data_IF_524871297442
#
_entry.id   IF_524871297442
#
_cell.length_a   1.000
_cell.length_b   1.000
_cell.length_c   1.000
_cell.angle_alpha   90.00
_cell.angle_beta   90.00
_cell.angle_gamma   90.00
#
_symmetry.space_group_name_H-M   'P 1'
#
loop_
_entity.id
_entity.type
_entity.pdbx_description
1 polymer ?
#
# COMPACT_ATOMS: atom_id res chain seq x y z
N UNK A 1 -20.96 9.36 -14.06
CA UNK A 1 -19.87 8.28 -14.98
C UNK A 1 -19.19 7.67 -13.51
N UNK A 2 -19.78 6.49 -13.31
CA UNK A 2 -18.40 5.61 -11.91
C UNK A 2 -17.63 5.43 -12.67
N UNK A 3 -16.31 6.08 -12.09
CA UNK A 3 -15.29 5.72 -13.06
C UNK A 3 -14.64 4.07 -12.80
N UNK A 4 -14.70 3.09 -13.45
CA UNK A 4 -13.91 1.90 -12.81
C UNK A 4 -12.65 1.88 -12.36
N UNK A 5 -13.04 2.63 -11.55
CA UNK A 5 -11.40 2.59 -10.29
C UNK A 5 -11.46 1.03 -10.24
N UNK A 6 -10.18 0.68 -10.48
CA UNK A 6 -9.49 -0.80 -10.42
C UNK A 6 -10.54 -1.50 -8.88
N UNK A 7 -10.58 -2.58 -8.48
CA UNK A 7 -11.68 -3.33 -7.50
C UNK A 7 -10.20 -2.76 -6.35
N UNK A 8 -9.41 -2.68 -6.39
CA UNK A 8 -8.45 -1.99 -5.39
C UNK A 8 -7.44 -1.09 -5.41
N UNK A 9 -8.42 0.25 -6.19
CA UNK A 9 -7.41 1.60 -6.04
C UNK A 9 -8.68 2.07 -5.07
N UNK A 10 -7.79 3.36 -4.55
CA UNK A 10 -7.81 3.76 -3.07
C UNK A 10 -7.36 5.45 -3.38
N UNK A 11 -7.52 6.10 -2.43
CA UNK A 11 -6.84 7.66 -2.43
C UNK A 11 -6.09 7.46 -1.09
N UNK A 12 -5.24 8.01 -0.75
CA UNK A 12 -4.58 8.06 0.46
C UNK A 12 -5.20 9.02 1.21
N UNK A 13 -4.81 9.26 2.33
CA UNK A 13 -5.20 10.15 3.45
C UNK A 13 -4.72 12.23 2.85
N UNK A 14 -3.49 11.86 1.97
CA UNK A 14 -2.73 12.96 1.28
C UNK A 14 -3.56 13.46 0.04
N UNK A 15 -4.78 12.82 -0.11
CA UNK A 15 -5.68 13.09 -1.63
C UNK A 15 -5.17 12.61 -2.91
N UNK A 16 -3.89 11.36 -2.98
CA UNK A 16 -3.29 11.27 -4.19
C UNK A 16 -3.64 10.10 -4.31
N UNK A 17 -3.92 9.47 -5.56
CA UNK A 17 -4.31 8.14 -6.62
C UNK A 17 -3.21 6.83 -5.76
N UNK A 18 -3.99 5.86 -5.38
CA UNK A 18 -3.15 4.72 -4.95
C UNK A 18 -3.90 3.52 -4.88
N UNK A 19 -3.56 2.49 -4.76
CA UNK A 19 -3.72 0.86 -4.81
C UNK A 19 -4.01 0.72 -3.56
N UNK A 20 -4.84 -0.30 -3.04
CA UNK A 20 -5.18 -1.00 -1.64
C UNK A 20 -4.25 -2.73 -2.38
N UNK A 21 -3.22 -2.16 -1.06
CA UNK A 21 -2.26 -3.84 -1.73
C UNK A 21 -1.73 -4.38 -0.44
N UNK A 22 -1.42 -5.53 -0.34
CA UNK A 22 -0.71 -5.88 0.62
C UNK A 22 0.14 -5.09 1.49
N UNK A 23 0.98 -4.81 2.60
CA UNK A 23 1.55 -4.07 3.13
C UNK A 23 3.28 -4.68 2.59
N UNK A 24 3.50 -6.05 1.87
CA UNK A 24 4.38 -6.27 1.48
C UNK A 24 4.62 -6.23 -0.24
N UNK A 25 3.45 -5.55 -0.67
CA UNK A 25 3.72 -5.11 -2.24
C UNK A 25 3.73 -3.68 -2.60
N UNK A 26 4.22 -2.74 -0.83
CA UNK A 26 4.00 -1.58 -1.22
C UNK A 26 5.59 -1.00 -0.65
N UNK A 27 6.78 -0.70 -1.79
CA UNK A 27 7.84 -0.22 -1.69
C UNK A 27 8.38 0.58 -0.64
N UNK A 28 7.61 1.82 -0.17
CA UNK A 28 7.26 2.56 0.75
C UNK A 28 7.41 1.94 2.08
N UNK A 29 6.23 1.45 2.08
CA UNK A 29 6.20 0.70 3.35
C UNK A 29 7.60 -0.70 3.90
N UNK A 30 7.88 -1.37 2.68
CA UNK A 30 9.16 -1.98 2.71
C UNK A 30 10.54 -1.04 3.52
N UNK A 31 10.40 -0.18 2.40
CA UNK A 31 11.93 1.22 2.79
C UNK A 31 11.53 1.41 4.26
N UNK A 32 10.29 2.27 4.90
CA UNK A 32 10.39 2.44 6.29
C UNK A 32 10.36 0.85 6.96
N UNK A 33 9.88 0.12 6.82
CA UNK A 33 10.08 -1.15 7.76
C UNK A 33 11.99 -1.72 7.62
N UNK A 34 12.23 -1.29 6.62
CA UNK A 34 13.60 -1.63 6.66
C UNK A 34 14.94 -0.80 7.13
N UNK A 35 14.56 0.91 6.96
CA UNK A 35 15.30 1.72 7.23
C UNK A 35 15.18 1.78 9.05
N UNK A 36 14.20 2.01 9.64
CA UNK A 36 13.06 1.92 10.95
C UNK A 36 13.00 0.70 11.71
N UNK A 37 13.05 -0.72 11.14
CA UNK A 37 12.96 -2.33 11.70
C UNK A 37 11.95 -1.39 12.76
N UNK A 38 12.48 -1.74 14.28
CA UNK A 38 11.51 -1.95 15.55
C UNK A 38 11.30 -0.14 16.08
N UNK A 39 12.20 0.41 15.62
CA UNK A 39 12.18 2.22 15.90
C UNK A 39 10.96 2.88 15.41
N UNK A 40 10.02 2.33 14.50
CA UNK A 40 9.26 2.41 13.67
C UNK A 40 8.56 4.07 14.65
N UNK A 41 8.62 5.56 13.69
CA UNK A 41 8.50 6.49 14.32
C UNK A 41 6.80 6.69 14.62
N UNK A 42 6.12 6.77 15.36
CA UNK A 42 4.61 6.63 15.95
C UNK A 42 4.26 7.54 15.01
N UNK A 43 4.63 8.28 13.89
CA UNK A 43 3.84 9.21 13.19
C UNK A 43 3.52 8.48 11.56
N UNK A 44 4.80 7.70 11.25
CA UNK A 44 4.43 6.75 9.71
C UNK A 44 3.62 5.61 10.51
N UNK A 45 3.75 5.27 12.29
CA UNK A 45 2.74 4.22 12.08
C UNK A 45 1.13 4.13 12.23
N UNK A 46 1.02 5.95 12.46
CA UNK A 46 -0.69 6.54 12.63
C UNK A 46 -1.01 6.37 11.34
N UNK A 47 0.06 7.06 10.26
CA UNK A 47 -0.05 7.32 8.92
C UNK A 47 -0.42 5.84 8.08
N UNK A 48 -0.20 4.74 8.46
CA UNK A 48 -0.14 3.27 8.07
C UNK A 48 -1.05 3.14 8.88
N UNK A 49 -2.10 3.45 9.48
CA UNK A 49 -2.97 2.87 10.16
C UNK A 49 -4.40 3.88 9.48
N UNK A 50 -4.35 4.94 9.21
CA UNK A 50 -4.95 5.77 8.22
C UNK A 50 -5.18 5.63 7.11
N UNK A 51 -3.99 5.10 6.31
CA UNK A 51 -3.83 4.33 4.81
C UNK A 51 -4.41 2.90 4.49
N UNK A 52 -4.81 2.41 5.93
CA UNK A 52 -5.40 1.09 5.87
C UNK A 52 -6.21 1.08 5.30
N UNK A 53 -6.73 -0.10 4.36
CA UNK A 53 -7.78 -0.52 3.76
C UNK A 53 -8.31 -1.54 3.88
N UNK A 54 -9.92 -1.75 3.69
CA UNK A 54 -10.59 -3.26 4.24
C UNK A 54 -10.64 -3.67 3.19
N UNK A 55 -9.90 -4.41 2.30
CA UNK A 55 -10.80 -5.49 1.15
C UNK A 55 -11.54 -6.79 1.96
N UNK A 56 -11.86 -7.12 1.00
CA UNK A 56 -12.51 -8.33 1.69
C UNK A 56 -11.78 -9.69 2.04
N UNK A 57 -10.82 -9.38 1.45
CA UNK A 57 -9.51 -10.68 1.91
C UNK A 57 -8.62 -10.00 3.25
N UNK A 58 -8.40 -11.44 3.55
CA UNK A 58 -8.00 -11.49 4.92
C UNK A 58 -5.96 -11.02 4.93
N UNK A 59 -6.05 -9.82 5.66
CA UNK A 59 -4.45 -9.53 5.74
C UNK A 59 -3.94 -8.25 5.77
N UNK A 60 -2.96 -7.32 6.36
CA UNK A 60 -3.06 -5.89 6.25
C UNK A 60 -2.83 -5.16 5.11
N UNK A 61 -3.45 -4.29 4.77
CA UNK A 61 -3.57 -4.07 3.36
C UNK A 61 -3.39 -2.42 3.72
N UNK A 62 -3.23 -2.05 3.13
CA UNK A 62 -2.89 -0.31 2.78
C UNK A 62 -2.86 0.28 1.13
N UNK A 63 -3.27 1.35 1.40
CA UNK A 63 -3.36 2.28 0.44
C UNK A 63 -1.88 3.20 0.34
N UNK A 64 -0.96 2.30 -0.76
CA UNK A 64 0.00 2.71 -1.37
C UNK A 64 -0.04 3.31 -2.78
N UNK A 65 0.74 4.33 -2.75
CA UNK A 65 0.87 5.23 -4.18
C UNK A 65 1.04 4.52 -5.25
N UNK A 66 0.36 4.75 -6.42
CA UNK A 66 0.30 3.73 -7.33
C UNK A 66 1.91 3.57 -7.83
N UNK A 67 3.03 4.65 -7.58
CA UNK A 67 4.72 4.92 -8.05
C UNK A 67 5.04 3.78 -7.09
N UNK A 68 4.89 3.44 -6.22
CA UNK A 68 5.47 2.60 -4.98
C UNK A 68 4.84 1.17 -4.98
N UNK A 69 3.97 1.05 -5.65
CA UNK A 69 2.82 -0.78 -5.55
C UNK A 69 3.96 -1.72 -6.75
N UNK A 70 4.72 -2.26 -5.95
CA UNK A 70 4.94 -3.44 -6.52
C UNK A 70 3.88 -4.28 -7.31
N UNK A 71 4.29 -4.00 -8.90
CA UNK A 71 3.07 -4.49 -9.64
C UNK A 71 3.33 -6.13 -9.61
N UNK A 72 2.31 -6.59 -9.35
CA UNK A 72 2.41 -8.52 -9.43
C UNK A 72 2.61 -8.88 -10.79
N UNK A 73 2.93 -8.12 -11.73
CA UNK A 73 3.23 -8.74 -13.04
C UNK A 73 4.59 -8.68 -13.22
N UNK A 74 5.24 -8.08 -11.90
CA UNK A 74 6.98 -8.59 -12.15
C UNK A 74 7.09 -9.75 -11.53
N UNK A 75 6.41 -10.54 -10.51
CA UNK A 75 6.31 -11.53 -10.21
C UNK A 75 6.08 -12.81 -11.43
N UNK A 76 5.61 -12.55 -12.23
CA UNK A 76 5.73 -13.74 -13.49
C UNK A 76 6.78 -13.27 -14.27
N UNK A 77 7.87 -13.13 -14.15
CA UNK A 77 9.19 -12.98 -14.81
C UNK A 77 10.03 -13.66 -14.57
N UNK A 78 9.69 -14.94 -13.19
CA UNK A 78 10.62 -16.02 -12.92
C UNK A 78 9.81 -17.17 -12.89
N UNK A 79 9.28 -17.49 -14.17
CA UNK A 79 9.36 -18.70 -14.51
C UNK A 79 10.39 -19.93 -15.52
#
# INVERSE_FOLDING_TARGET
MRHLLPERSCQTPDKNVGQCVHFSDCRFVLRQYGMYKEHMPPVIMRFLQRSRCRPKVDGYHLCCLLQDVIPANANSKLK
#
